data_IF_898182826396
#
_entry.id   IF_898182826396
#
_cell.length_a   1.000
_cell.length_b   1.000
_cell.length_c   1.000
_cell.angle_alpha   90.00
_cell.angle_beta   90.00
_cell.angle_gamma   90.00
#
_symmetry.space_group_name_H-M   'P 1'
#
loop_
_entity.id
_entity.type
_entity.pdbx_description
1 polymer ?
#
# COMPACT_ATOMS: atom_id res chain seq x y z
N UNK A 1 3.77 1.29 20.90
CA UNK A 1 2.64 0.71 19.43
C UNK A 1 4.66 -0.01 18.89
N UNK A 2 4.70 -1.06 18.56
CA UNK A 2 5.71 -1.64 18.01
C UNK A 2 5.85 -1.32 16.46
N UNK A 3 6.91 -1.36 15.72
CA UNK A 3 6.71 -0.56 14.54
C UNK A 3 5.93 -1.46 13.29
N UNK A 4 5.78 -1.16 12.89
CA UNK A 4 4.76 -2.15 11.56
C UNK A 4 5.74 -3.39 11.27
N UNK A 5 6.41 -3.27 10.67
CA UNK A 5 7.53 -4.42 10.27
C UNK A 5 7.27 -5.23 11.31
N UNK A 6 7.79 -4.99 12.36
CA UNK A 6 7.50 -5.93 13.40
C UNK A 6 5.88 -6.63 14.19
N UNK A 7 5.32 -6.47 13.64
CA UNK A 7 4.26 -6.93 13.64
C UNK A 7 3.29 -8.03 13.47
N UNK A 8 3.99 -9.26 13.98
CA UNK A 8 3.44 -10.62 13.16
C UNK A 8 1.96 -10.71 12.82
N UNK A 9 2.01 -10.99 11.94
CA UNK A 9 0.64 -11.43 11.28
C UNK A 9 0.25 -12.71 11.46
N UNK A 10 -0.86 -12.87 12.52
CA UNK A 10 -1.61 -14.06 12.95
C UNK A 10 -2.04 -14.61 11.72
N UNK A 11 -2.17 -15.47 10.59
CA UNK A 11 -3.38 -16.38 10.06
C UNK A 11 -4.70 -16.13 10.46
N UNK A 12 -4.44 -17.28 11.56
CA UNK A 12 -6.08 -17.86 11.95
C UNK A 12 -6.62 -16.24 12.73
N UNK A 13 -6.17 -15.14 13.33
CA UNK A 13 -6.46 -14.62 13.71
C UNK A 13 -7.19 -13.49 12.92
N UNK A 14 -6.38 -13.70 11.78
CA UNK A 14 -7.16 -12.28 10.72
C UNK A 14 -8.01 -12.90 9.79
N UNK A 15 -8.01 -14.51 9.46
CA UNK A 15 -9.13 -15.32 8.51
C UNK A 15 -10.43 -14.87 9.29
N UNK A 16 -10.59 -14.77 11.04
CA UNK A 16 -11.22 -14.90 11.77
C UNK A 16 -11.92 -13.36 12.09
N UNK A 17 -11.51 -13.01 12.22
CA UNK A 17 -11.51 -11.46 11.71
C UNK A 17 -12.15 -10.97 10.79
N UNK A 18 -11.64 -11.24 9.52
CA UNK A 18 -11.99 -11.13 8.13
C UNK A 18 -14.22 -11.63 8.21
N UNK A 19 -13.99 -12.87 8.83
CA UNK A 19 -15.65 -13.61 8.74
C UNK A 19 -15.94 -12.28 9.74
N UNK A 20 -16.14 -11.32 9.73
CA UNK A 20 -16.87 -10.51 10.93
C UNK A 20 -17.18 -9.14 9.90
N UNK A 21 -16.44 -8.97 8.37
CA UNK A 21 -16.41 -7.91 7.49
C UNK A 21 -18.10 -8.15 7.30
N UNK A 22 -18.56 -6.95 6.96
CA UNK A 22 -20.13 -6.88 6.05
C UNK A 22 -19.49 -6.36 4.83
N UNK A 23 -19.74 -6.85 3.50
CA UNK A 23 -19.30 -5.94 2.64
C UNK A 23 -20.30 -4.93 1.83
N UNK A 24 -21.59 -5.39 2.31
CA UNK A 24 -22.41 -4.52 1.69
C UNK A 24 -22.54 -3.01 2.48
N UNK A 25 -21.81 -3.48 3.43
CA UNK A 25 -21.63 -1.69 4.39
C UNK A 25 -20.63 -1.31 4.74
N UNK A 26 -19.16 -2.17 4.16
CA UNK A 26 -18.39 -1.63 4.76
C UNK A 26 -17.56 -1.43 6.46
N UNK A 27 -18.05 -2.68 6.76
CA UNK A 27 -17.78 -2.33 8.50
C UNK A 27 -17.62 -3.76 8.57
N UNK A 28 -16.73 -3.60 9.74
CA UNK A 28 -17.05 -5.41 11.11
C UNK A 28 -18.22 -5.19 11.64
N UNK A 29 -19.17 -6.25 12.10
CA UNK A 29 -20.09 -6.43 12.73
C UNK A 29 -19.76 -7.36 14.19
N UNK A 30 -20.13 -7.34 15.34
CA UNK A 30 -19.75 -7.82 16.39
C UNK A 30 -21.16 -7.75 17.50
N UNK A 31 -21.94 -8.98 16.89
CA UNK A 31 -22.70 -9.03 18.08
C UNK A 31 -23.78 -7.88 17.64
N UNK A 32 -23.96 -6.88 18.33
CA UNK A 32 -24.57 -5.42 18.49
C UNK A 32 -23.75 -3.87 17.90
N UNK A 33 -22.55 -4.31 18.00
CA UNK A 33 -21.27 -3.55 17.82
C UNK A 33 -20.68 -3.74 16.35
N UNK A 34 -20.85 -2.38 15.68
CA UNK A 34 -20.29 -1.95 14.28
C UNK A 34 -18.72 -1.53 14.49
N UNK A 35 -17.96 -1.73 13.87
CA UNK A 35 -16.83 -1.25 14.17
C UNK A 35 -16.26 -1.44 12.37
N UNK A 36 -15.35 0.27 11.96
CA UNK A 36 -14.62 0.31 10.83
C UNK A 36 -13.54 0.87 10.76
N UNK A 37 -12.61 0.84 10.72
CA UNK A 37 -11.34 1.81 10.70
C UNK A 37 -11.59 3.01 9.93
N UNK A 38 -11.34 4.11 11.14
CA UNK A 38 -11.18 5.39 10.06
C UNK A 38 -10.07 6.55 9.85
N UNK A 39 -9.93 7.85 9.48
CA UNK A 39 -8.78 8.46 9.12
C UNK A 39 -7.98 8.85 10.06
N UNK A 40 -8.95 9.25 11.24
CA UNK A 40 -8.02 9.85 12.42
C UNK A 40 -7.32 8.72 13.27
N UNK A 41 -7.78 7.23 13.15
CA UNK A 41 -6.95 6.19 13.92
C UNK A 41 -6.03 5.89 13.30
N UNK A 42 -6.51 5.63 11.63
CA UNK A 42 -5.31 5.14 10.97
C UNK A 42 -4.18 6.59 10.83
N UNK A 43 -4.06 7.43 11.11
CA UNK A 43 -3.37 8.48 11.03
C UNK A 43 -3.01 8.77 11.91
N UNK A 44 -3.40 8.50 13.00
CA UNK A 44 -2.46 7.70 14.58
C UNK A 44 -1.71 7.00 14.45
N UNK A 45 -2.11 5.60 13.70
CA UNK A 45 -1.40 4.59 13.83
C UNK A 45 -0.45 4.82 12.88
N UNK A 46 -0.20 5.21 12.18
CA UNK A 46 1.01 5.81 11.08
C UNK A 46 2.22 6.74 11.30
N UNK A 47 1.49 7.79 12.82
CA UNK A 47 2.25 8.64 12.95
C UNK A 47 2.18 9.79 11.65
N UNK A 48 1.45 9.62 10.75
CA UNK A 48 1.37 10.73 9.69
C UNK A 48 0.89 12.36 10.60
N UNK A 49 1.40 12.54 11.27
CA UNK A 49 0.63 14.10 12.02
C UNK A 49 0.99 15.06 11.76
N UNK A 50 0.88 15.42 10.24
CA UNK A 50 1.19 16.69 9.66
C UNK A 50 0.70 16.71 8.02
N UNK A 51 -0.34 16.17 7.82
CA UNK A 51 -1.22 16.48 6.51
C UNK A 51 -2.86 17.06 6.87
N UNK A 52 -3.12 18.10 5.91
CA UNK A 52 -4.38 18.11 5.54
C UNK A 52 -5.38 17.60 5.01
N UNK A 53 -6.33 16.97 6.22
CA UNK A 53 -7.24 16.30 5.88
C UNK A 53 -8.46 16.53 4.24
N UNK A 54 -7.89 17.40 4.13
CA UNK A 54 -8.95 17.99 3.14
C UNK A 54 -8.68 17.81 1.72
N UNK A 55 -7.53 17.43 0.96
CA UNK A 55 -6.75 17.05 -0.14
C UNK A 55 -7.50 15.19 -0.37
N UNK A 56 -8.79 14.96 -0.65
CA UNK A 56 -9.05 13.77 -1.00
C UNK A 56 -8.21 13.71 -2.12
N UNK A 57 -8.47 12.40 -2.79
CA UNK A 57 -7.46 11.91 -3.67
C UNK A 57 -8.43 12.50 -4.94
N UNK A 58 -7.92 13.62 -5.84
CA UNK A 58 -8.41 13.84 -7.16
C UNK A 58 -6.83 13.28 -7.69
N UNK A 59 -7.72 12.13 -8.69
CA UNK A 59 -6.83 11.09 -9.65
C UNK A 59 -6.69 12.91 -10.77
N UNK A 60 -5.04 13.06 -10.16
CA UNK A 60 -4.68 13.98 -11.63
C UNK A 60 -4.43 13.27 -12.59
N UNK A 61 -4.51 13.47 -13.59
CA UNK A 61 -4.55 13.44 -14.90
C UNK A 61 -3.11 13.41 -15.30
N UNK A 62 -2.41 12.19 -14.85
CA UNK A 62 -1.07 12.12 -14.86
C UNK A 62 -0.13 12.24 -15.93
N UNK A 63 0.61 13.62 -16.03
CA UNK A 63 1.16 14.31 -16.82
C UNK A 63 2.15 13.27 -17.58
N UNK A 64 2.66 12.78 -16.79
CA UNK A 64 4.11 12.07 -16.87
C UNK A 64 3.70 10.41 -17.08
N UNK A 65 4.51 9.77 -17.96
CA UNK A 65 4.49 8.34 -18.57
C UNK A 65 5.94 7.53 -16.97
N UNK A 66 4.85 6.02 -17.08
CA UNK A 66 5.82 5.13 -16.09
C UNK A 66 6.89 5.18 -16.15
N UNK A 67 7.35 5.65 -17.58
CA UNK A 67 9.08 5.52 -17.49
C UNK A 67 9.89 6.47 -17.02
N UNK A 68 8.98 7.81 -17.41
CA UNK A 68 9.65 9.16 -17.01
C UNK A 68 9.17 8.81 -15.29
N UNK A 69 8.65 8.39 -14.25
CA UNK A 69 8.75 8.64 -13.03
C UNK A 69 9.48 7.38 -12.42
N UNK A 70 9.62 6.22 -13.03
CA UNK A 70 10.59 5.66 -12.64
C UNK A 70 11.78 6.30 -12.85
N UNK A 71 12.00 6.88 -14.01
CA UNK A 71 13.53 7.56 -14.14
C UNK A 71 13.44 8.97 -13.07
N UNK A 72 12.45 9.50 -12.65
CA UNK A 72 12.93 10.42 -11.29
C UNK A 72 12.96 9.98 -10.45
N UNK A 73 12.53 8.63 -9.79
CA UNK A 73 11.96 7.98 -8.47
C UNK A 73 13.82 7.14 -8.48
N UNK A 74 14.38 6.49 -9.40
CA UNK A 74 15.39 5.73 -9.40
C UNK A 74 16.42 6.91 -9.84
N UNK A 75 16.45 7.35 -10.69
CA UNK A 75 17.95 8.30 -11.10
C UNK A 75 18.50 7.91 -12.11
N UNK A 76 18.07 6.64 -12.69
CA UNK A 76 18.44 6.50 -14.17
C UNK A 76 18.12 6.79 -15.03
N UNK A 77 19.10 5.94 -16.31
CA UNK A 77 18.65 6.44 -17.18
C UNK A 77 17.27 5.91 -17.69
N UNK A 78 16.64 6.34 -18.87
CA UNK A 78 15.74 5.72 -19.68
C UNK A 78 15.81 4.05 -19.98
N UNK A 79 16.69 3.74 -20.99
CA UNK A 79 17.43 2.44 -21.50
C UNK A 79 17.37 1.64 -20.36
N UNK A 80 17.84 1.96 -18.67
CA UNK A 80 17.54 0.93 -17.67
C UNK A 80 16.67 0.64 -17.45
N UNK A 81 15.55 1.58 -16.96
CA UNK A 81 14.28 1.77 -16.82
C UNK A 81 14.00 0.78 -17.83
N UNK A 82 13.68 0.86 -19.22
CA UNK A 82 12.80 0.43 -20.03
C UNK A 82 12.95 -1.26 -20.23
N UNK A 83 14.38 -1.37 -20.63
CA UNK A 83 15.22 -2.97 -20.15
C UNK A 83 14.22 -4.20 -18.96
N UNK A 84 13.97 -3.12 -18.10
CA UNK A 84 13.50 -3.95 -16.70
C UNK A 84 12.25 -4.01 -16.16
N UNK A 85 11.18 -3.10 -17.14
CA UNK A 85 9.43 -2.89 -16.90
C UNK A 85 9.46 -4.36 -17.53
N UNK A 86 8.34 -5.04 -16.76
CA UNK A 86 7.90 -6.59 -17.78
C UNK A 86 6.64 -5.69 -17.31
N UNK A 87 5.28 -6.65 -18.80
CA UNK A 87 4.50 -7.06 -18.76
C UNK A 87 3.89 -7.75 -17.54
N UNK A 88 2.79 -7.40 -16.63
CA UNK A 88 2.79 -8.72 -15.72
C UNK A 88 0.78 -8.95 -15.65
N UNK A 89 0.38 -9.53 -15.85
CA UNK A 89 -1.22 -9.10 -16.23
C UNK A 89 -1.62 -8.05 -17.13
N UNK A 90 -2.39 -7.47 -16.73
CA UNK A 90 -2.74 -6.17 -17.44
C UNK A 90 -2.44 -4.89 -17.39
N UNK A 91 -0.92 -4.89 -16.26
CA UNK A 91 -0.42 -4.40 -16.17
C UNK A 91 1.28 -4.46 -16.11
N UNK A 92 2.04 -2.75 -16.44
CA UNK A 92 3.49 -2.90 -16.57
C UNK A 92 4.30 -2.80 -15.17
N UNK A 93 4.98 -3.62 -15.24
CA UNK A 93 6.09 -4.01 -13.67
C UNK A 93 7.50 -4.13 -13.37
N UNK A 94 7.73 -3.21 -12.09
CA UNK A 94 9.21 -3.73 -12.35
C UNK A 94 9.51 -4.49 -10.89
N UNK A 95 10.90 -5.76 -11.47
CA UNK A 95 11.28 -6.35 -10.43
C UNK A 95 11.45 -5.91 -9.33
N UNK A 96 11.45 -6.50 -8.00
CA UNK A 96 11.92 -5.97 -6.71
C UNK A 96 13.76 -6.50 -6.52
N UNK A 97 13.64 -7.97 -7.60
CA UNK A 97 15.12 -7.84 -7.30
C UNK A 97 15.94 -6.41 -8.24
N UNK A 98 15.43 -5.95 -9.19
CA UNK A 98 16.33 -4.94 -9.85
C UNK A 98 16.35 -3.75 -9.20
N UNK A 99 15.37 -3.58 -8.41
CA UNK A 99 15.14 -2.46 -7.20
C UNK A 99 15.95 -2.59 -5.88
N UNK A 100 16.23 -3.89 -5.51
CA UNK A 100 16.87 -3.65 -4.74
C UNK A 100 18.51 -3.60 -5.08
N UNK A 101 18.65 -4.41 -6.02
CA UNK A 101 20.29 -4.42 -6.61
C UNK A 101 20.79 -2.86 -6.48
N UNK A 102 19.80 -2.25 -6.98
CA UNK A 102 19.33 -0.44 -7.59
C UNK A 102 19.94 -0.13 -5.86
N UNK A 103 19.17 0.33 -4.95
CA UNK A 103 19.07 0.56 -3.35
C UNK A 103 20.64 -0.09 -2.69
N UNK A 104 21.30 -1.05 -3.26
CA UNK A 104 22.38 -1.80 -2.71
C UNK A 104 23.66 -0.33 -3.48
N UNK A 105 23.60 -0.40 -4.97
CA UNK A 105 24.37 -0.01 -5.83
C UNK A 105 24.33 1.59 -5.38
N UNK A 106 23.24 2.16 -5.49
CA UNK A 106 23.33 3.62 -5.81
C UNK A 106 24.05 4.39 -5.16
N UNK A 107 24.74 5.11 -6.04
CA UNK A 107 25.52 6.63 -4.81
C UNK A 107 24.56 7.26 -3.91
N UNK A 108 23.73 7.89 -4.66
CA UNK A 108 22.61 8.87 -3.62
C UNK A 108 21.54 8.50 -2.32
N UNK A 109 22.56 8.44 -1.58
CA UNK A 109 21.41 7.85 -0.39
C UNK A 109 19.86 8.37 -0.42
N UNK A 110 19.35 9.68 -0.63
CA UNK A 110 18.03 10.13 -1.33
C UNK A 110 17.29 9.02 -2.13
N UNK A 111 18.10 8.76 -3.32
CA UNK A 111 17.02 7.68 -4.13
C UNK A 111 17.26 6.26 -3.71
N UNK A 112 18.25 5.95 -2.80
CA UNK A 112 17.87 4.75 -2.16
C UNK A 112 16.44 5.00 -1.32
N UNK A 113 15.99 5.79 -0.95
CA UNK A 113 15.40 6.15 0.55
C UNK A 113 14.15 6.07 -0.24
N UNK A 114 14.02 6.74 -1.80
CA UNK A 114 12.94 6.83 -2.45
C UNK A 114 12.45 5.67 -3.12
N UNK A 115 13.65 4.49 -3.97
CA UNK A 115 13.27 3.35 -4.40
C UNK A 115 12.27 2.29 -3.46
N UNK A 116 13.63 2.83 -2.20
CA UNK A 116 13.09 1.69 -0.97
C UNK A 116 11.78 1.76 -0.18
N UNK A 117 11.29 3.41 -0.13
CA UNK A 117 9.57 3.42 -0.65
C UNK A 117 8.68 2.91 -1.19
N UNK A 118 8.89 3.17 -2.71
CA UNK A 118 8.59 2.40 -3.50
C UNK A 118 8.17 1.53 -3.56
N UNK A 119 9.41 0.28 -3.10
CA UNK A 119 8.84 -0.82 -3.07
C UNK A 119 8.22 -1.50 -1.53
N UNK A 120 7.94 -0.76 -0.61
CA UNK A 120 6.79 -0.63 0.10
C UNK A 120 5.64 -0.70 -0.05
N UNK A 121 5.50 0.56 -0.32
CA UNK A 121 4.19 0.68 -1.26
C UNK A 121 3.70 -0.48 -2.20
N UNK A 122 5.16 -0.79 -3.11
CA UNK A 122 4.60 -1.62 -3.95
C UNK A 122 4.13 -2.99 -3.55
N UNK A 123 5.18 -3.05 -2.55
CA UNK A 123 5.44 -5.06 -2.33
C UNK A 123 4.12 -5.07 -1.27
N UNK A 124 3.57 -4.40 -0.05
CA UNK A 124 3.36 -4.48 1.30
C UNK A 124 2.29 -3.77 0.95
N UNK A 125 2.16 -2.48 0.67
CA UNK A 125 0.74 -1.67 0.67
C UNK A 125 -0.19 -2.40 -0.51
N UNK A 126 0.42 -2.43 -1.36
CA UNK A 126 -0.54 -2.45 -2.53
C UNK A 126 0.41 -3.48 -3.52
N UNK A 127 0.09 -4.67 -3.40
CA UNK A 127 0.88 -5.50 -4.11
C UNK A 127 -0.20 -6.64 -4.92
N UNK A 128 0.30 -6.30 -6.57
CA UNK A 128 -0.68 -6.30 -7.30
C UNK A 128 -0.14 -7.78 -7.95
N UNK A 129 1.40 -7.80 -8.21
CA UNK A 129 1.56 -8.72 -8.73
C UNK A 129 3.10 -9.34 -7.67
N UNK A 130 3.27 -11.05 -7.36
CA UNK A 130 4.57 -11.42 -6.33
C UNK A 130 5.48 -10.84 -7.11
N UNK A 131 6.40 -10.39 -6.05
CA UNK A 131 7.67 -9.72 -6.51
C UNK A 131 7.85 -8.77 -7.13
N UNK A 132 6.42 -8.09 -7.59
CA UNK A 132 6.57 -6.57 -8.68
C UNK A 132 6.08 -5.38 -8.21
N UNK A 133 6.36 -4.36 -8.57
CA UNK A 133 6.02 -3.24 -8.66
C UNK A 133 4.81 -2.59 -9.67
N UNK A 134 3.51 -2.54 -9.08
CA UNK A 134 3.05 -1.93 -10.36
C UNK A 134 2.60 -0.80 -11.06
N UNK A 135 2.58 -0.09 -12.22
CA UNK A 135 2.58 1.16 -12.29
C UNK A 135 1.64 2.17 -11.89
N UNK A 136 0.33 1.77 -11.55
CA UNK A 136 -0.44 2.53 -10.32
C UNK A 136 0.29 3.01 -9.00
N UNK A 137 1.22 1.89 -8.30
CA UNK A 137 2.12 2.42 -7.28
C UNK A 137 2.78 3.68 -7.92
N UNK A 138 3.35 3.75 -9.07
CA UNK A 138 4.44 5.00 -9.33
C UNK A 138 3.62 6.63 -9.14
N UNK A 139 2.11 5.87 -9.46
CA UNK A 139 1.21 7.08 -10.05
C UNK A 139 0.77 7.77 -8.37
N UNK A 140 0.88 6.49 -7.18
CA UNK A 140 1.07 7.01 -6.14
C UNK A 140 1.78 7.98 -5.40
N UNK A 141 2.63 7.62 -5.62
CA UNK A 141 4.13 7.68 -5.33
C UNK A 141 4.26 9.24 -5.54
N UNK A 142 3.95 10.00 -6.87
CA UNK A 142 4.08 11.61 -7.32
C UNK A 142 3.06 12.06 -6.60
N UNK A 143 1.96 11.20 -6.32
CA UNK A 143 1.05 12.10 -5.35
C UNK A 143 1.54 12.16 -4.37
N UNK A 144 2.09 11.03 -3.07
CA UNK A 144 2.84 11.31 -1.99
C UNK A 144 3.89 12.53 -1.86
N UNK A 145 4.87 12.92 -3.17
CA UNK A 145 5.78 13.75 -3.08
C UNK A 145 4.97 15.11 -3.20
N UNK A 146 3.47 15.12 -3.75
CA UNK A 146 2.95 16.75 -3.55
C UNK A 146 1.79 16.60 -1.44
N UNK A 147 2.93 16.34 -0.73
CA UNK A 147 2.02 16.22 0.76
C UNK A 147 1.12 15.36 0.89
N UNK A 148 0.14 14.67 0.15
CA UNK A 148 -1.58 14.23 0.24
C UNK A 148 -0.99 12.99 1.27
N UNK A 149 -1.60 12.49 2.18
CA UNK A 149 -2.09 11.45 3.16
C UNK A 149 -2.11 10.11 2.62
N UNK A 150 -1.04 9.59 2.64
CA UNK A 150 -1.21 7.78 2.22
C UNK A 150 -2.69 7.46 3.10
N UNK A 151 -2.75 7.76 3.95
CA UNK A 151 -3.96 7.38 5.04
C UNK A 151 -5.26 6.79 4.31
N UNK A 152 -6.04 7.89 3.21
CA UNK A 152 -7.02 7.60 2.56
C UNK A 152 -7.10 6.36 1.29
N UNK A 153 -5.43 6.20 1.13
CA UNK A 153 -5.18 5.33 -0.46
C UNK A 153 -5.12 4.34 0.65
N UNK A 154 -4.64 3.86 1.72
CA UNK A 154 -3.79 2.47 2.29
C UNK A 154 -5.91 2.28 3.18
N UNK A 155 -6.53 2.64 3.46
CA UNK A 155 -7.87 2.67 3.97
C UNK A 155 -8.80 1.85 2.69
N UNK A 156 -8.86 2.98 1.87
CA UNK A 156 -9.60 2.27 0.21
C UNK A 156 -9.12 1.32 -0.04
N UNK A 157 -7.98 0.49 0.24
CA UNK A 157 -7.39 -0.84 -0.80
C UNK A 157 -7.60 -1.77 0.65
N UNK A 158 -7.51 -1.50 1.82
CA UNK A 158 -7.64 -2.39 3.37
C UNK A 158 -9.31 -2.86 2.77
N UNK A 159 -10.41 -1.85 2.32
CA UNK A 159 -11.68 -1.77 2.49
C UNK A 159 -11.81 -3.10 1.01
N UNK A 160 -10.81 -3.00 -0.25
CA UNK A 160 -11.54 -2.93 -1.47
C UNK A 160 -10.86 -5.18 -1.14
N UNK A 161 -9.78 -5.31 -0.35
CA UNK A 161 -9.02 -6.63 -0.03
C UNK A 161 -10.44 -7.20 0.96
N UNK A 162 -10.28 -6.52 2.12
CA UNK A 162 -11.86 -6.83 2.63
C UNK A 162 -13.07 -7.27 1.75
N UNK A 163 -13.34 -6.33 0.96
CA UNK A 163 -14.65 -6.78 0.23
C UNK A 163 -14.23 -8.26 -0.67
N UNK A 164 -12.95 -8.61 -1.44
CA UNK A 164 -12.43 -9.42 -2.01
C UNK A 164 -12.34 -10.80 -1.46
N UNK A 165 -11.98 -10.66 0.03
CA UNK A 165 -11.70 -11.67 0.63
C UNK A 165 -13.36 -12.10 0.53
N UNK A 166 -14.36 -11.47 1.27
CA UNK A 166 -15.79 -11.97 1.57
C UNK A 166 -16.62 -12.63 0.20
N UNK A 167 -16.02 -11.85 -1.14
CA UNK A 167 -16.95 -11.99 -1.84
C UNK A 167 -16.32 -13.78 -2.87
N UNK A 168 -15.00 -13.75 -2.69
CA UNK A 168 -14.59 -15.31 -2.96
C UNK A 168 -13.96 -16.46 -2.05
N UNK A 169 -14.93 -16.12 -1.05
CA UNK A 169 -14.57 -17.50 0.15
C UNK A 169 -13.31 -17.71 0.48
N UNK A 170 -12.22 -17.62 -0.32
CA UNK A 170 -11.06 -18.26 -0.46
C UNK A 170 -10.24 -16.96 -0.82
N UNK A 171 -10.34 -15.87 -0.77
CA UNK A 171 -9.63 -14.79 -1.57
C UNK A 171 -8.52 -15.02 -0.21
N UNK A 172 -6.74 -14.51 -1.10
CA UNK A 172 -5.92 -14.32 -0.56
C UNK A 172 -6.08 -12.45 -0.06
N UNK A 173 -5.95 -12.14 1.13
CA UNK A 173 -5.85 -10.73 1.86
C UNK A 173 -4.41 -10.22 1.69
N UNK A 174 -4.63 -9.28 0.58
CA UNK A 174 -3.02 -8.85 -0.07
C UNK A 174 -2.74 -7.59 0.54
N UNK A 175 -3.97 -6.80 1.21
CA UNK A 175 -3.84 -5.64 2.07
C UNK A 175 -2.53 -5.45 3.42
N UNK A 176 -2.46 -4.18 4.03
CA UNK A 176 -1.77 -4.14 4.83
C UNK A 176 -2.27 -4.72 6.17
N UNK A 177 -2.14 -5.77 6.50
CA UNK A 177 -2.76 -6.62 7.53
C UNK A 177 -1.68 -6.11 9.04
N UNK A 178 -0.40 -5.74 8.98
CA UNK A 178 -0.09 -5.28 9.76
C UNK A 178 -0.46 -3.99 10.09
N UNK A 179 -1.35 -3.12 9.91
CA UNK A 179 -2.17 -2.21 10.07
C UNK A 179 -3.67 -2.52 10.74
N UNK A 180 -4.12 -3.36 10.11
CA UNK A 180 -5.49 -3.52 10.81
C UNK A 180 -5.17 -4.26 11.68
N UNK A 181 -4.15 -5.30 12.13
CA UNK A 181 -3.95 -6.39 13.23
C UNK A 181 -4.11 -4.84 14.22
N UNK A 182 -3.21 -4.17 14.73
CA UNK A 182 -2.67 -3.33 15.71
C UNK A 182 -4.39 -1.92 15.71
N UNK A 183 -5.03 -1.66 14.74
CA UNK A 183 -6.07 -1.70 15.06
C UNK A 183 -7.49 -2.11 15.91
N UNK A 184 -7.48 -3.63 15.48
CA UNK A 184 -8.39 -4.53 15.79
C UNK A 184 -8.15 -4.69 17.23
N UNK A 185 -6.72 -4.96 17.63
CA UNK A 185 -6.39 -5.28 19.11
C UNK A 185 -6.60 -3.85 19.92
N UNK A 186 -6.42 -2.52 19.40
CA UNK A 186 -7.07 -1.34 19.99
C UNK A 186 -8.09 -1.26 20.62
N UNK A 187 -9.38 -1.79 19.66
CA UNK A 187 -11.08 -2.08 20.23
C UNK A 187 -10.94 -2.97 21.05
N UNK A 188 -10.60 -4.05 21.26
CA UNK A 188 -10.86 -5.39 21.96
C UNK A 188 -9.70 -5.44 22.71
N UNK A 189 -8.66 -4.93 23.60
CA UNK A 189 -8.07 -5.66 24.57
C UNK A 189 -7.68 -3.86 24.39
#
# INVERSE_FOLDING_TARGET
>A
MPYLLDIKVDKHLFRALAQFWNSAYSYFTFGKVDLVPTVEEYTTLLRCLRIQVDKAYSRAVNVLTYVKKLMNITGMSEQWVVERIKQKGESKCIPWKSLRDLILAHPDMKKKVDVFALSIYGLIIFPKALGHIDEAVSDLFDILDRKVTPVLTILAETFRYLNACRRMGEGRFIGCAQLLLPWFHSHFW
#
